data_IF_925128599508
#
_entry.id   IF_925128599508
#
_cell.length_a   1.000
_cell.length_b   1.000
_cell.length_c   1.000
_cell.angle_alpha   90.00
_cell.angle_beta   90.00
_cell.angle_gamma   90.00
#
_symmetry.space_group_name_H-M   'P 1'
#
loop_
_entity.id
_entity.type
_entity.pdbx_description
1 polymer ?
#
# COMPACT_ATOMS: atom_id res chain seq x y z
N UNK A 1 23.51 -3.01 -12.61
CA UNK A 1 24.10 -3.13 -10.80
C UNK A 1 22.90 -2.94 -9.92
N UNK A 2 21.75 -2.90 -10.34
CA UNK A 2 20.42 -2.63 -9.70
C UNK A 2 19.25 -4.06 -9.82
N UNK A 3 20.03 -4.99 -9.30
CA UNK A 3 19.13 -6.22 -9.07
C UNK A 3 18.93 -6.05 -8.06
N UNK A 4 19.26 -5.45 -6.93
CA UNK A 4 18.73 -5.22 -5.42
C UNK A 4 17.43 -4.66 -5.16
N UNK A 5 17.80 -3.50 -6.25
CA UNK A 5 16.45 -2.43 -6.58
C UNK A 5 15.41 -2.97 -6.59
N UNK A 6 15.04 -3.83 -7.93
CA UNK A 6 14.47 -4.75 -8.59
C UNK A 6 13.89 -5.42 -7.81
N UNK A 7 14.72 -6.40 -7.10
CA UNK A 7 14.21 -7.57 -5.98
C UNK A 7 13.37 -7.20 -4.46
N UNK A 8 13.93 -5.74 -4.26
CA UNK A 8 12.88 -5.48 -3.45
C UNK A 8 11.44 -4.81 -3.80
N UNK A 9 11.84 -4.28 -5.29
CA UNK A 9 10.39 -3.68 -6.04
C UNK A 9 9.08 -5.14 -5.95
N UNK A 10 9.98 -6.39 -7.01
CA UNK A 10 9.58 -7.90 -6.59
C UNK A 10 9.19 -8.42 -5.45
N UNK A 11 9.69 -8.50 -4.47
CA UNK A 11 9.49 -8.75 -3.12
C UNK A 11 7.72 -7.83 -2.68
N UNK A 12 8.05 -6.15 -2.55
CA UNK A 12 7.33 -5.98 -2.77
C UNK A 12 5.69 -5.86 -3.09
N UNK A 13 5.63 -5.81 -4.30
CA UNK A 13 5.11 -6.70 -5.22
C UNK A 13 4.13 -7.84 -5.12
N UNK A 14 4.82 -9.02 -4.39
CA UNK A 14 4.56 -9.81 -4.13
C UNK A 14 3.73 -9.96 -2.45
N UNK A 15 4.39 -9.24 -1.75
CA UNK A 15 3.61 -8.90 -0.49
C UNK A 15 2.30 -8.81 -0.35
N UNK A 16 2.01 -7.72 -1.49
CA UNK A 16 1.06 -6.81 -1.63
C UNK A 16 0.15 -7.43 -2.71
N UNK A 17 0.55 -8.40 -3.63
CA UNK A 17 -0.69 -9.07 -4.19
C UNK A 17 -1.72 -10.12 -3.65
N UNK A 18 -2.76 -9.89 -3.91
CA UNK A 18 -4.07 -11.03 -4.04
C UNK A 18 -3.52 -11.79 -4.58
N UNK A 19 -3.89 -13.72 -3.52
CA UNK A 19 -3.48 -14.39 -4.18
C UNK A 19 -5.03 -15.47 -3.91
N UNK A 20 -5.56 -15.84 -5.42
CA UNK A 20 -6.82 -15.93 -5.25
C UNK A 20 -6.84 -17.55 -4.51
N UNK A 21 -5.64 -18.31 -4.75
CA UNK A 21 -5.48 -19.17 -4.28
C UNK A 21 -5.49 -19.67 -2.40
N UNK A 22 -5.69 -18.41 -1.67
CA UNK A 22 -5.29 -18.44 -0.59
C UNK A 22 -6.33 -17.24 -0.04
N UNK A 23 -7.21 -16.71 -0.91
CA UNK A 23 -8.23 -15.22 -0.67
C UNK A 23 -7.34 -14.74 0.54
N UNK A 24 -6.40 -13.94 0.13
CA UNK A 24 -5.66 -13.42 1.15
C UNK A 24 -4.51 -12.70 0.06
N UNK A 25 -3.96 -11.55 0.61
CA UNK A 25 -2.38 -11.41 0.44
C UNK A 25 -1.57 -12.23 1.06
N UNK A 26 0.07 -12.21 0.74
CA UNK A 26 0.63 -12.95 1.46
C UNK A 26 0.90 -11.79 3.13
N UNK A 27 0.66 -11.14 2.81
CA UNK A 27 1.43 -9.90 4.18
C UNK A 27 -0.08 -10.54 5.25
N UNK A 28 -1.01 -10.04 4.47
CA UNK A 28 -2.31 -10.37 5.46
C UNK A 28 -2.11 -12.10 6.12
N UNK A 29 -1.87 -13.14 5.66
CA UNK A 29 -1.31 -14.44 6.57
C UNK A 29 -0.10 -14.42 7.39
N UNK A 30 0.95 -13.56 7.20
CA UNK A 30 1.62 -13.21 8.04
C UNK A 30 1.56 -12.89 9.26
N UNK A 31 1.12 -11.49 9.49
CA UNK A 31 0.30 -10.19 9.95
C UNK A 31 -1.02 -10.28 10.70
N UNK A 32 -1.81 -10.99 9.96
CA UNK A 32 -3.43 -10.73 10.73
C UNK A 32 -4.21 -9.85 9.92
N UNK A 33 -3.88 -8.92 9.25
CA UNK A 33 -4.48 -7.86 8.92
C UNK A 33 -3.81 -7.16 7.43
N UNK A 34 -5.22 -6.88 6.58
CA UNK A 34 -5.28 -5.76 5.47
C UNK A 34 -4.06 -4.98 5.39
N UNK A 35 -3.55 -4.75 4.39
CA UNK A 35 -2.37 -3.78 3.98
C UNK A 35 -3.01 -2.44 4.06
N UNK A 36 -3.00 -2.12 5.58
CA UNK A 36 -2.28 -0.43 5.50
C UNK A 36 -1.08 -0.24 5.08
N UNK A 37 -1.02 0.34 4.34
CA UNK A 37 0.24 0.91 3.87
C UNK A 37 1.23 0.34 5.07
N UNK A 38 2.16 -0.50 5.22
CA UNK A 38 3.20 -1.05 6.16
C UNK A 38 4.47 0.50 6.45
N UNK A 39 4.43 0.14 7.81
CA UNK A 39 4.96 1.51 8.48
C UNK A 39 6.55 1.51 7.47
N UNK A 40 7.24 0.45 7.31
CA UNK A 40 8.19 0.71 6.43
C UNK A 40 8.32 1.03 5.19
N UNK A 41 6.87 1.22 4.34
CA UNK A 41 6.61 2.27 3.16
C UNK A 41 6.69 3.49 3.34
N UNK A 42 5.40 3.70 4.71
CA UNK A 42 5.30 5.06 5.16
C UNK A 42 6.51 5.27 5.27
N UNK A 43 7.12 5.01 6.07
CA UNK A 43 9.09 5.47 6.56
C UNK A 43 9.96 5.71 5.15
N UNK A 44 9.72 5.09 3.98
CA UNK A 44 10.62 5.49 2.87
C UNK A 44 9.68 6.24 1.97
N UNK A 45 8.32 6.28 2.01
CA UNK A 45 7.61 6.91 1.13
C UNK A 45 7.97 8.57 1.61
N UNK A 46 7.98 9.18 3.01
CA UNK A 46 8.25 9.94 3.98
C UNK A 46 9.43 10.44 3.53
N UNK A 47 10.54 9.56 3.83
CA UNK A 47 11.66 9.99 3.39
C UNK A 47 12.13 10.19 1.92
N UNK A 48 11.79 9.60 1.09
CA UNK A 48 11.58 10.00 -0.30
C UNK A 48 10.53 11.29 -0.39
N UNK A 49 9.72 11.23 0.35
CA UNK A 49 9.12 13.17 0.43
C UNK A 49 9.83 14.23 0.43
N UNK A 50 10.68 13.81 1.67
CA UNK A 50 11.46 14.96 2.39
C UNK A 50 12.58 15.31 1.63
N UNK A 51 13.37 13.99 0.79
CA UNK A 51 14.21 14.38 -0.15
C UNK A 51 13.58 14.77 -1.25
N UNK A 52 12.14 14.85 -1.67
CA UNK A 52 12.36 15.74 -2.82
C UNK A 52 10.88 17.10 -2.56
N UNK A 53 11.30 17.68 -1.23
CA UNK A 53 10.43 18.14 -0.71
C UNK A 53 8.98 18.30 -1.48
N UNK A 54 8.20 16.89 -1.48
CA UNK A 54 6.95 16.34 -1.37
C UNK A 54 5.98 17.40 -0.73
N UNK A 55 5.24 17.91 -0.20
CA UNK A 55 4.33 18.38 0.70
C UNK A 55 3.14 17.34 0.63
N UNK A 56 2.90 16.53 0.86
CA UNK A 56 1.72 15.13 1.27
C UNK A 56 0.78 16.19 2.12
N UNK A 57 -0.12 16.89 1.02
CA UNK A 57 -1.48 17.83 1.52
C UNK A 57 -2.24 16.81 2.48
N UNK A 58 -3.31 17.43 3.44
CA UNK A 58 -4.03 16.68 3.83
C UNK A 58 -5.02 15.21 3.41
N UNK A 59 -4.95 14.31 3.80
CA UNK A 59 -5.72 12.93 3.25
C UNK A 59 -7.05 13.14 3.16
N UNK A 60 -7.75 13.75 2.18
CA UNK A 60 -9.32 13.63 2.12
C UNK A 60 -9.94 12.53 2.18
N UNK A 61 -10.66 12.00 3.31
CA UNK A 61 -11.45 10.86 3.11
C UNK A 61 -12.58 11.26 2.37
N UNK A 62 -12.44 10.33 1.27
CA UNK A 62 -13.38 9.74 0.69
C UNK A 62 -14.17 9.53 1.69
N UNK A 63 -15.46 10.70 1.37
CA UNK A 63 -17.21 9.79 1.43
C UNK A 63 -17.40 8.85 0.65
N UNK A 64 -17.61 7.89 1.28
CA UNK A 64 -18.72 6.66 0.51
C UNK A 64 -19.99 7.54 0.67
N UNK A 65 -20.36 8.26 -0.48
CA UNK A 65 -21.94 8.49 -0.81
C UNK A 65 -23.13 7.62 -0.80
N UNK A 66 -24.12 7.51 -0.07
CA UNK A 66 -25.17 6.49 -0.23
C UNK A 66 -25.43 6.62 -1.23
N UNK A 67 -25.99 5.37 -2.26
CA UNK A 67 -26.63 5.34 -3.35
C UNK A 67 -27.88 5.16 -2.71
N UNK A 68 -28.56 6.19 -2.77
CA UNK A 68 -30.31 6.71 -2.69
C UNK A 68 -30.68 5.78 -4.32
N UNK A 69 -31.88 4.54 -3.87
CA UNK A 69 -32.28 4.16 -4.94
C UNK A 69 -33.12 5.02 -5.25
N UNK A 70 -33.01 5.18 -6.67
CA UNK A 70 -34.46 6.14 -6.98
C UNK A 70 -35.19 5.32 -7.56
N UNK A 71 -36.90 5.83 -7.02
CA UNK A 71 -38.16 4.72 -7.28
C UNK A 71 -38.94 5.03 -8.56
#
# INVERSE_FOLDING_TARGET
>A
KNWEEKLKDALWAYRITWKVTTGFTPYQLVYGKEVMLPIEFQIHTFKLAADLQIEFGPSTKRKNSAVEPAG
#
